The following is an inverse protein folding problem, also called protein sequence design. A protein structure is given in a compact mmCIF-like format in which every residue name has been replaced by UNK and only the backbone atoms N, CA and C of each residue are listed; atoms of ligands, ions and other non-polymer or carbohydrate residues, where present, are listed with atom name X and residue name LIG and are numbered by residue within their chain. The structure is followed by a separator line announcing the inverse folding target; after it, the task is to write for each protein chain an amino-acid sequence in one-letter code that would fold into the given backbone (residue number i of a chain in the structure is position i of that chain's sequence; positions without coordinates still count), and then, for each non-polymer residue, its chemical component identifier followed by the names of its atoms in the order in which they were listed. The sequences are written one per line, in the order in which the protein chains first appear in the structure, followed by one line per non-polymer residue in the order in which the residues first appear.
data_IF_912702477104
#
_entry.id   IF_912702477104
#
_cell.length_a   1.000
_cell.length_b   1.000
_cell.length_c   1.000
_cell.angle_alpha   90.00
_cell.angle_beta   90.00
_cell.angle_gamma   90.00
#
_symmetry.space_group_name_H-M   'P 1'
#
loop_
_entity.id
_entity.type
_entity.pdbx_description
1 polymer ?
#
# COMPACT_ATOMS: atom_id res chain seq x y z
N UNK A 1 -5.41 -4.47 -21.42
CA UNK A 1 -5.64 -3.77 -19.81
C UNK A 1 -4.70 -3.87 -19.25
N UNK A 2 -4.12 -5.39 -19.00
CA UNK A 2 -3.08 -5.69 -18.22
C UNK A 2 -1.71 -5.02 -18.18
N UNK A 3 -1.37 -5.23 -19.67
CA UNK A 3 -0.04 -4.43 -20.22
C UNK A 3 0.26 -2.98 -19.94
N UNK A 4 -0.73 -1.97 -19.97
CA UNK A 4 -0.88 -0.70 -20.09
C UNK A 4 -0.60 0.12 -18.38
N UNK A 5 -1.20 -1.01 -17.43
CA UNK A 5 -1.26 -0.79 -16.49
C UNK A 5 0.13 -1.30 -15.87
N UNK A 6 0.51 -2.32 -16.47
CA UNK A 6 1.75 -2.66 -15.75
C UNK A 6 2.91 -1.62 -16.15
N UNK A 7 3.29 -1.26 -17.74
CA UNK A 7 3.58 -0.25 -18.49
C UNK A 7 4.01 1.10 -17.57
N UNK A 8 2.48 1.76 -17.04
CA UNK A 8 2.32 2.69 -16.29
C UNK A 8 3.00 2.31 -14.37
N UNK A 9 3.32 1.20 -14.21
CA UNK A 9 3.71 1.13 -12.84
C UNK A 9 5.37 0.96 -12.97
N UNK A 10 5.26 0.33 -14.05
CA UNK A 10 7.36 0.18 -14.28
C UNK A 10 7.73 1.63 -14.59
N UNK A 11 7.21 2.98 -14.90
CA UNK A 11 7.58 3.78 -15.47
C UNK A 11 7.31 4.93 -14.38
N UNK A 12 6.74 4.62 -13.03
CA UNK A 12 6.50 5.73 -11.99
C UNK A 12 7.17 5.03 -10.95
N UNK A 13 6.95 3.90 -10.85
CA UNK A 13 7.87 3.38 -9.62
C UNK A 13 9.17 2.73 -9.51
N UNK A 14 9.63 3.78 -8.62
CA UNK A 14 11.17 3.37 -8.46
C UNK A 14 11.32 2.60 -7.27
N UNK A 15 11.93 1.58 -6.78
CA UNK A 15 12.28 0.68 -6.09
C UNK A 15 12.68 1.41 -4.96
N UNK A 16 12.61 1.32 -3.59
CA UNK A 16 13.32 2.00 -2.41
C UNK A 16 14.83 1.72 -1.95
N UNK A 17 15.81 2.14 -2.41
CA UNK A 17 16.70 1.32 -2.47
C UNK A 17 16.98 1.05 -0.67
N UNK A 18 17.30 -0.71 0.08
CA UNK A 18 17.48 -1.07 0.62
C UNK A 18 18.43 -1.81 1.35
N UNK A 19 19.65 -1.38 0.79
CA UNK A 19 21.19 -1.77 0.32
C UNK A 19 21.91 -2.02 1.62
N UNK A 20 21.30 -0.87 2.70
CA UNK A 20 22.09 -1.00 3.91
C UNK A 20 21.25 -2.09 5.19
N UNK A 21 20.07 -2.21 4.98
CA UNK A 21 19.15 -2.82 5.89
C UNK A 21 19.39 -4.58 5.08
N UNK A 22 19.36 -4.62 3.96
CA UNK A 22 19.93 -5.82 3.66
C UNK A 22 21.30 -6.50 3.80
N UNK A 23 21.85 -6.06 3.70
CA UNK A 23 23.42 -5.86 4.57
C UNK A 23 23.60 -6.10 5.69
N UNK A 24 23.21 -5.22 6.41
CA UNK A 24 22.39 -5.63 7.91
C UNK A 24 22.12 -7.10 8.21
N UNK A 25 20.65 -7.46 7.50
CA UNK A 25 20.23 -8.23 7.67
C UNK A 25 21.19 -9.94 7.65
N UNK A 26 21.53 -9.59 6.39
CA UNK A 26 23.27 -10.42 6.11
C UNK A 26 24.14 -10.49 7.37
N UNK A 27 24.70 -9.66 7.68
CA UNK A 27 25.76 -9.50 8.89
C UNK A 27 25.02 -10.48 10.42
N UNK A 28 23.62 -9.93 10.37
CA UNK A 28 23.23 -10.40 11.98
C UNK A 28 23.12 -12.18 11.69
N UNK A 29 22.17 -12.61 10.58
CA UNK A 29 22.07 -13.99 9.97
C UNK A 29 23.38 -14.51 10.27
N UNK A 30 25.04 -13.70 9.47
CA UNK A 30 26.08 -14.88 9.88
C UNK A 30 26.09 -14.90 11.41
N UNK A 31 25.95 -14.07 12.27
CA UNK A 31 26.62 -13.87 13.61
C UNK A 31 25.79 -14.61 14.34
N UNK A 32 23.99 -15.02 14.02
CA UNK A 32 23.04 -15.93 14.70
C UNK A 32 23.73 -17.64 14.49
N UNK A 33 24.13 -17.43 13.35
CA UNK A 33 24.59 -19.03 12.71
C UNK A 33 26.19 -19.34 13.52
N UNK A 34 26.52 -18.55 13.96
CA UNK A 34 27.43 -18.22 14.69
C UNK A 34 27.21 -18.65 16.22
N UNK A 35 26.35 -18.08 16.93
CA UNK A 35 26.54 -17.91 18.18
C UNK A 35 25.18 -19.25 18.87
N UNK A 36 24.51 -19.61 17.68
CA UNK A 36 23.19 -20.23 18.26
C UNK A 36 22.78 -21.36 17.36
N UNK A 37 22.61 -22.37 18.58
CA UNK A 37 22.26 -23.66 17.84
C UNK A 37 21.23 -23.86 17.42
N UNK A 38 20.49 -24.73 15.95
CA UNK A 38 19.92 -25.21 15.10
C UNK A 38 18.51 -24.31 15.64
N UNK A 39 17.87 -25.34 16.94
CA UNK A 39 15.96 -25.05 17.37
C UNK A 39 15.93 -23.32 17.66
N UNK A 40 17.38 -22.83 18.50
CA UNK A 40 16.95 -21.50 18.71
C UNK A 40 17.30 -20.50 17.41
N UNK A 41 17.57 -20.67 16.40
CA UNK A 41 17.80 -20.01 15.22
C UNK A 41 16.34 -20.12 14.40
N UNK A 42 15.51 -21.51 14.63
CA UNK A 42 14.21 -21.51 13.75
C UNK A 42 13.52 -20.47 14.73
N UNK A 43 13.35 -20.34 16.25
CA UNK A 43 12.43 -19.72 17.20
C UNK A 43 12.43 -18.24 16.51
N UNK A 44 14.32 -17.46 16.42
CA UNK A 44 14.18 -16.45 15.70
C UNK A 44 13.39 -16.16 14.63
N UNK A 45 13.51 -17.27 13.60
CA UNK A 45 13.07 -16.87 12.16
C UNK A 45 11.61 -16.88 12.16
N UNK A 46 11.07 -17.83 13.22
CA UNK A 46 9.51 -17.80 13.42
C UNK A 46 9.04 -16.38 14.04
N UNK A 47 9.85 -15.79 15.01
CA UNK A 47 9.46 -14.72 14.88
C UNK A 47 9.71 -13.66 14.28
N UNK A 48 10.60 -13.36 13.11
CA UNK A 48 10.63 -12.98 12.03
C UNK A 48 9.68 -13.13 11.06
N UNK A 49 9.28 -14.34 10.69
CA UNK A 49 7.85 -14.06 10.03
C UNK A 49 6.99 -13.44 10.56
N UNK A 50 6.32 -13.91 11.72
CA UNK A 50 5.25 -13.67 11.99
C UNK A 50 5.31 -11.95 12.01
N UNK A 51 6.62 -11.38 12.66
CA UNK A 51 6.56 -9.68 12.62
C UNK A 51 5.96 -9.20 11.41
N UNK A 52 6.82 -10.03 10.33
CA UNK A 52 6.49 -9.40 8.51
C UNK A 52 5.09 -9.64 8.18
N UNK A 53 4.52 -10.63 8.63
CA UNK A 53 2.82 -10.83 8.70
C UNK A 53 2.14 -10.30 9.13
N UNK A 54 2.68 -9.96 10.20
CA UNK A 54 1.59 -8.70 10.90
C UNK A 54 1.80 -7.14 9.92
N UNK A 55 3.04 -6.69 9.80
CA UNK A 55 3.51 -5.46 9.53
C UNK A 55 2.88 -5.60 7.75
N UNK A 56 3.26 -6.65 7.06
CA UNK A 56 2.74 -6.82 5.58
C UNK A 56 0.56 -6.99 5.60
N UNK A 57 0.21 -7.53 7.23
CA UNK A 57 -1.21 -7.33 7.29
C UNK A 57 -1.77 -5.65 7.56
N UNK A 58 -0.80 -5.35 8.50
CA UNK A 58 -1.57 -3.55 8.95
C UNK A 58 -0.81 -2.73 8.09
N UNK A 59 -0.17 -3.20 6.84
CA UNK A 59 -0.08 -1.91 6.03
C UNK A 59 -1.21 -2.22 5.19
N UNK A 60 -1.40 -3.69 4.08
CA UNK A 60 -2.47 -3.84 3.55
C UNK A 60 -4.07 -3.03 4.20
N UNK A 61 -4.12 -3.68 5.57
CA UNK A 61 -5.29 -3.19 6.01
C UNK A 61 -5.41 -1.45 6.31
N UNK A 62 -4.46 -0.88 6.53
CA UNK A 62 -4.77 0.49 6.29
C UNK A 62 -4.48 1.27 5.17
N UNK A 63 -3.76 0.69 4.53
CA UNK A 63 -3.96 1.18 3.15
C UNK A 63 -5.01 0.97 2.58
N UNK A 64 -6.04 0.04 2.95
CA UNK A 64 -7.32 -0.31 2.01
C UNK A 64 -8.74 0.57 2.83
N UNK A 65 -8.63 0.71 4.22
CA UNK A 65 -9.28 1.69 4.57
C UNK A 65 -8.82 3.42 4.38
N UNK A 66 -7.08 4.09 4.23
CA UNK A 66 -7.11 5.15 3.68
C UNK A 66 -7.93 5.56 2.46
N UNK A 67 -7.49 4.03 1.19
CA UNK A 67 -7.87 3.90 -0.20
C UNK A 67 -9.40 4.67 -0.25
N UNK A 68 -10.37 3.68 0.30
CA UNK A 68 -11.40 4.21 0.64
C UNK A 68 -12.13 5.16 0.72
N UNK A 69 -11.98 5.86 1.98
CA UNK A 69 -12.22 7.01 2.52
C UNK A 69 -11.62 8.35 1.05
N UNK A 70 -10.38 7.99 0.77
CA UNK A 70 -9.94 8.80 -0.53
C UNK A 70 -10.89 8.96 -1.69
N UNK A 71 -11.35 7.47 -1.75
CA UNK A 71 -12.68 7.32 -3.02
C UNK A 71 -14.09 8.18 -2.37
N UNK A 72 -14.07 7.93 -1.59
CA UNK A 72 -15.53 8.64 -1.21
C UNK A 72 -15.52 10.26 -0.89
N UNK A 73 -14.38 10.60 -0.77
CA UNK A 73 -14.01 12.32 -0.87
C UNK A 73 -14.05 12.63 -2.14
N UNK A 74 -13.13 11.62 -2.94
CA UNK A 74 -13.11 11.79 -4.54
C UNK A 74 -14.58 12.07 -5.30
N UNK A 75 -15.66 10.99 -4.62
CA UNK A 75 -16.76 11.01 -5.55
C UNK A 75 -17.86 12.04 -4.69
N UNK A 76 -17.56 12.54 -3.53
CA UNK A 76 -18.64 13.57 -2.98
C UNK A 76 -18.18 14.93 -3.56
N UNK A 77 -16.52 15.18 -3.84
CA UNK A 77 -16.31 16.82 -4.62
C UNK A 77 -16.70 16.61 -5.95
N UNK A 78 -16.91 15.11 -6.60
CA UNK A 78 -17.39 15.25 -7.83
C UNK A 78 -19.18 15.21 -7.80
N UNK A 79 -19.49 14.94 -6.84
CA UNK A 79 -20.97 14.77 -6.68
C UNK A 79 -21.51 16.51 -6.36
N UNK A 80 -20.82 17.14 -6.20
CA UNK A 80 -20.43 18.98 -5.34
C UNK A 80 -20.17 19.41 -6.77
N UNK A 81 -19.38 19.35 -7.57
CA UNK A 81 -19.04 19.94 -9.16
C UNK A 81 -20.52 19.34 -9.80
N UNK A 82 -20.68 18.73 -9.85
CA UNK A 82 -21.71 18.24 -10.82
C UNK A 82 -23.14 19.04 -10.01
N UNK A 83 -23.18 19.40 -8.82
CA UNK A 83 -24.23 19.54 -8.83
C UNK A 83 -24.27 21.15 -8.40
N UNK A 84 -23.37 21.81 -8.83
CA UNK A 84 -22.70 23.24 -8.81
C UNK A 84 -23.19 23.74 -10.09
N UNK A 85 -23.22 22.68 -11.60
CA UNK A 85 -23.27 22.73 -12.92
C UNK A 85 -24.08 22.16 -13.23
N UNK A 86 -25.47 22.40 -13.01
CA UNK A 86 -26.93 21.44 -13.43
C UNK A 86 -26.60 21.54 -14.80
N UNK A 87 -26.77 20.42 -15.85
CA UNK A 87 -27.09 20.73 -17.09
C UNK A 87 -28.18 21.69 -17.28
N UNK A 88 -27.99 22.84 -18.53
CA UNK A 88 -28.65 23.59 -18.77
C UNK A 88 -30.75 23.00 -19.07
N UNK A 89 -30.62 22.36 -18.99
CA UNK A 89 -31.77 21.04 -19.26
C UNK A 89 -32.09 20.93 -18.00
N UNK A 90 -31.82 21.05 -16.99
CA UNK A 90 -32.61 20.80 -15.65
C UNK A 90 -33.00 22.21 -15.26
N UNK A 91 -32.15 23.14 -15.03
CA UNK A 91 -32.64 24.39 -14.62
C UNK A 91 -33.92 25.02 -15.49
N UNK A 92 -34.31 24.29 -16.46
CA UNK A 92 -35.55 24.18 -17.20
C UNK A 92 -37.09 23.89 -16.97
N UNK A 93 -36.80 22.90 -16.06
CA UNK A 93 -37.58 22.11 -15.39
C UNK A 93 -38.23 22.64 -13.89
N UNK A 94 -37.46 23.32 -13.38
CA UNK A 94 -37.39 23.88 -11.83
C UNK A 94 -38.10 25.17 -11.81
N UNK A 95 -38.48 25.79 -13.11
CA UNK A 95 -39.38 27.05 -13.44
C UNK A 95 -40.37 26.95 -13.94
N UNK A 96 -41.22 26.04 -13.81
CA UNK A 96 -42.48 26.43 -14.54
C UNK A 96 -43.59 25.32 -13.02
#
# INVERSE_FOLDING_TARGET
MNETLRLLYDKFYTPLPMVESEQEVEVCHRQLIERLDKPERKLVMQIIDAQNLMIEQHSVDSFICRFRLAWELANELNHFETNRHPSPVEEAEMDA
#
